data_IF_659321716874
#
_entry.id   IF_659321716874
#
_cell.length_a   1.000
_cell.length_b   1.000
_cell.length_c   1.000
_cell.angle_alpha   90.00
_cell.angle_beta   90.00
_cell.angle_gamma   90.00
#
_symmetry.space_group_name_H-M   'P 1'
#
loop_
_entity.id
_entity.type
_entity.pdbx_description
1 polymer ?
#
# COMPACT_ATOMS: atom_id res chain seq x y z
N UNK A 1 -8.08 13.79 -12.38
CA UNK A 1 -7.33 12.70 -12.82
C UNK A 1 -7.68 11.47 -12.72
N UNK A 2 -8.07 11.06 -13.72
CA UNK A 2 -9.09 9.42 -14.07
C UNK A 2 -8.51 8.33 -13.94
N UNK A 3 -9.35 7.98 -13.25
CA UNK A 3 -9.33 6.40 -12.63
C UNK A 3 -8.36 5.63 -13.61
N UNK A 4 -7.22 5.28 -13.20
CA UNK A 4 -6.50 4.55 -14.47
C UNK A 4 -6.86 2.66 -14.20
N UNK A 5 -7.88 2.83 -15.14
CA UNK A 5 -8.13 0.98 -15.14
C UNK A 5 -7.36 0.24 -15.00
N UNK A 6 -7.16 -0.75 -13.42
CA UNK A 6 -6.98 -1.66 -13.14
C UNK A 6 -7.71 -2.96 -13.27
N UNK A 7 -7.20 -4.00 -13.89
CA UNK A 7 -8.15 -4.97 -13.91
C UNK A 7 -8.78 -5.55 -12.65
N UNK A 8 -9.75 -5.86 -12.77
CA UNK A 8 -11.12 -6.18 -11.66
C UNK A 8 -10.20 -6.74 -10.27
N UNK A 9 -9.11 -7.67 -10.71
CA UNK A 9 -8.43 -8.33 -9.50
C UNK A 9 -7.16 -7.50 -8.43
N UNK A 10 -7.46 -6.59 -9.18
CA UNK A 10 -6.14 -5.21 -8.61
C UNK A 10 -6.86 -4.31 -8.36
N UNK A 11 -8.08 -4.06 -8.41
CA UNK A 11 -8.84 -2.90 -7.66
C UNK A 11 -9.45 -3.25 -6.15
N UNK A 12 -8.41 -4.23 -5.37
CA UNK A 12 -9.19 -4.18 -3.71
C UNK A 12 -7.80 -3.67 -3.16
N UNK A 13 -6.73 -3.44 -4.08
CA UNK A 13 -5.18 -2.70 -3.19
C UNK A 13 -5.53 -1.27 -2.80
N UNK A 14 -5.77 -0.83 -1.89
CA UNK A 14 -6.05 0.29 -1.21
C UNK A 14 -5.14 0.59 -0.25
N UNK A 15 -5.46 1.48 0.62
CA UNK A 15 -4.18 2.09 2.34
C UNK A 15 -4.66 1.25 3.01
N UNK A 16 -5.52 0.23 3.26
CA UNK A 16 -5.23 -1.07 4.36
C UNK A 16 -4.30 -1.79 4.08
N UNK A 17 -4.01 -2.04 2.32
CA UNK A 17 -3.55 -3.14 1.76
C UNK A 17 -2.03 -3.01 2.46
N UNK A 18 -1.51 -2.07 3.17
CA UNK A 18 0.03 -1.31 3.79
C UNK A 18 -0.47 -1.25 4.85
N UNK A 19 -1.11 -0.28 5.18
CA UNK A 19 -1.68 0.38 6.61
C UNK A 19 -2.66 -0.51 7.83
N UNK A 20 -2.85 -1.43 7.38
CA UNK A 20 -3.66 -1.99 8.06
C UNK A 20 -4.87 -1.67 8.31
N UNK A 21 -5.85 -2.42 9.21
CA UNK A 21 -7.40 -2.03 9.41
C UNK A 21 -7.75 -0.46 9.27
N UNK A 22 -8.33 0.28 8.97
CA UNK A 22 -8.50 1.79 9.37
C UNK A 22 -9.58 2.08 10.23
N UNK A 23 -10.13 1.19 10.27
CA UNK A 23 -11.76 1.05 11.20
C UNK A 23 -11.33 2.27 12.58
N UNK A 24 -10.30 1.51 13.46
CA UNK A 24 -10.09 1.79 14.35
C UNK A 24 -9.79 3.20 14.50
N UNK A 25 -8.82 3.44 13.87
CA UNK A 25 -8.09 4.49 13.40
C UNK A 25 -9.34 6.02 12.83
N UNK A 26 -10.21 5.66 11.88
CA UNK A 26 -11.25 6.30 11.32
C UNK A 26 -11.99 7.15 12.77
N UNK A 27 -12.04 6.53 14.25
CA UNK A 27 -12.83 6.61 15.13
C UNK A 27 -12.25 7.27 15.87
N UNK A 28 -10.96 7.29 15.80
CA UNK A 28 -9.99 7.65 17.11
C UNK A 28 -8.69 7.75 16.57
N UNK A 29 -8.29 8.82 15.88
CA UNK A 29 -7.12 8.72 15.53
C UNK A 29 -5.98 9.29 16.24
N UNK A 30 -6.36 10.06 17.65
CA UNK A 30 -5.73 9.97 18.41
C UNK A 30 -5.09 9.45 19.09
N UNK A 31 -5.25 7.88 19.14
CA UNK A 31 -5.21 7.20 20.33
C UNK A 31 -4.91 5.53 19.68
N UNK A 32 -5.28 5.87 18.42
CA UNK A 32 -5.37 4.29 17.62
C UNK A 32 -4.39 4.61 16.65
N UNK A 33 -2.81 4.27 16.97
CA UNK A 33 -1.99 4.63 15.38
C UNK A 33 -2.47 3.71 14.24
N UNK A 34 -2.18 4.06 13.05
CA UNK A 34 -1.72 3.21 11.62
C UNK A 34 -0.24 2.69 11.46
N UNK A 35 0.12 1.81 11.58
CA UNK A 35 1.36 1.84 10.10
C UNK A 35 1.42 3.03 9.41
N UNK A 36 2.25 3.68 9.92
CA UNK A 36 3.01 5.05 9.03
C UNK A 36 3.40 4.47 7.63
N UNK A 37 4.68 3.97 8.22
CA UNK A 37 5.44 3.52 7.43
C UNK A 37 5.95 1.89 7.22
N UNK A 38 4.87 1.59 6.17
CA UNK A 38 5.10 -0.16 6.47
C UNK A 38 6.43 -0.35 5.84
N UNK A 39 6.91 -1.58 5.86
CA UNK A 39 8.15 -2.39 5.69
C UNK A 39 8.67 -2.79 4.38
N UNK A 40 9.77 -3.32 3.79
CA UNK A 40 9.86 -3.77 2.58
C UNK A 40 8.86 -5.03 2.19
N UNK A 41 9.20 -5.68 3.52
CA UNK A 41 8.50 -7.21 3.19
C UNK A 41 6.98 -6.93 2.88
N UNK A 42 5.92 -5.81 3.66
CA UNK A 42 4.95 -5.40 2.93
C UNK A 42 4.57 -6.12 1.28
N UNK A 43 5.66 -5.32 0.49
CA UNK A 43 5.31 -5.07 -0.99
C UNK A 43 5.85 -6.41 -1.18
N UNK A 44 6.53 -7.40 -0.57
CA UNK A 44 6.88 -8.67 -1.07
C UNK A 44 5.72 -9.64 -0.91
N UNK A 45 4.40 -9.66 -0.22
CA UNK A 45 3.35 -10.33 0.05
C UNK A 45 2.78 -10.21 -1.35
N UNK A 46 2.98 -9.62 -2.56
CA UNK A 46 2.24 -9.79 -3.54
C UNK A 46 3.30 -9.39 -4.68
N UNK A 47 4.19 -8.90 -4.75
CA UNK A 47 6.02 -8.92 -5.72
C UNK A 47 6.53 -9.78 -5.36
N UNK A 48 6.15 -11.43 -5.42
CA UNK A 48 6.81 -12.57 -5.51
C UNK A 48 7.32 -12.51 -7.30
N UNK A 49 8.30 -13.50 -7.29
CA UNK A 49 8.59 -13.51 -8.47
C UNK A 49 7.64 -14.47 -9.70
N UNK A 50 6.55 -14.95 -9.16
CA UNK A 50 5.60 -15.56 -9.66
C UNK A 50 4.58 -14.46 -10.29
N UNK A 51 4.46 -13.38 -9.63
CA UNK A 51 4.20 -12.16 -10.10
C UNK A 51 4.65 -10.87 -10.61
N UNK A 52 5.98 -11.07 -10.16
CA UNK A 52 6.77 -9.83 -10.50
C UNK A 52 8.18 -10.16 -10.56
N UNK A 53 8.58 -10.77 -11.83
CA UNK A 53 9.75 -10.88 -11.88
C UNK A 53 10.68 -9.96 -11.50
N UNK A 54 10.65 -8.88 -11.71
CA UNK A 54 11.45 -7.47 -11.95
C UNK A 54 11.02 -6.52 -10.76
N UNK A 55 10.65 -6.76 -9.43
CA UNK A 55 10.20 -5.79 -8.89
C UNK A 55 11.28 -5.39 -7.90
N UNK A 56 11.79 -3.85 -8.32
CA UNK A 56 12.81 -3.19 -7.21
C UNK A 56 11.98 -2.27 -6.43
N UNK A 57 12.33 -2.56 -4.67
CA UNK A 57 11.54 -1.88 -4.28
C UNK A 57 11.74 -0.13 -3.95
N UNK A 58 12.79 0.43 -4.50
CA UNK A 58 13.59 1.32 -4.15
C UNK A 58 13.42 2.20 -5.19
N UNK A 59 13.48 1.39 -6.23
CA UNK A 59 12.54 2.58 -7.99
C UNK A 59 10.78 2.69 -8.03
N UNK A 60 10.16 1.56 -6.79
CA UNK A 60 8.68 1.69 -7.14
C UNK A 60 8.08 2.82 -5.23
N UNK A 61 8.86 2.57 -4.47
CA UNK A 61 8.09 2.83 -3.26
C UNK A 61 7.87 4.35 -3.06
N UNK A 62 8.44 5.70 -4.07
CA UNK A 62 8.03 7.04 -4.27
C UNK A 62 6.78 6.64 -5.14
N UNK A 63 6.39 6.14 -5.77
CA UNK A 63 5.58 6.37 -6.73
C UNK A 63 3.86 5.99 -5.87
N UNK A 64 3.98 5.15 -4.85
CA UNK A 64 2.68 4.89 -3.83
C UNK A 64 2.98 5.71 -2.69
N UNK A 65 3.97 6.42 -2.22
CA UNK A 65 4.46 7.09 -1.02
C UNK A 65 3.09 8.25 -1.26
N UNK A 66 2.49 8.89 0.23
CA UNK A 66 2.26 9.86 0.45
C UNK A 66 2.53 10.91 0.04
N UNK A 67 2.14 11.94 -0.47
CA UNK A 67 2.48 13.17 -0.68
C UNK A 67 3.04 14.59 0.55
N UNK A 68 2.98 13.74 1.78
CA UNK A 68 3.69 14.63 2.88
C UNK A 68 4.44 14.18 3.20
N UNK A 69 5.68 13.26 2.61
CA UNK A 69 7.19 13.27 2.85
C UNK A 69 7.63 14.08 2.15
#
# INVERSE_FOLDING_TARGET
RGYLAYPVNLQPVGCESCHGPGKNHSMDPENVSLVQTPGQKTCLICHTSEHDDNFDYSSKINTISCPSL
#
